data_IF_132893639607
#
_entry.id   IF_132893639607
#
_cell.length_a   1.000
_cell.length_b   1.000
_cell.length_c   1.000
_cell.angle_alpha   90.00
_cell.angle_beta   90.00
_cell.angle_gamma   90.00
#
_symmetry.space_group_name_H-M   'P 1'
#
loop_
_entity.id
_entity.type
_entity.pdbx_description
1 polymer ?
#
# COMPACT_ATOMS: atom_id res chain seq x y z
N UNK A 1 -3.56 7.41 -14.24
CA UNK A 1 -2.99 7.83 -12.18
C UNK A 1 -2.03 7.22 -12.01
N UNK A 2 -0.50 8.04 -12.06
CA UNK A 2 0.37 7.13 -11.05
C UNK A 2 0.44 7.06 -9.85
N UNK A 3 0.63 6.41 -8.70
CA UNK A 3 0.32 6.76 -7.43
C UNK A 3 1.85 6.08 -6.74
N UNK A 4 1.85 6.03 -5.57
CA UNK A 4 2.89 6.16 -4.58
C UNK A 4 1.98 5.43 -3.54
N UNK A 5 2.51 4.47 -2.62
CA UNK A 5 2.18 3.70 -1.54
C UNK A 5 3.24 3.74 -0.29
N UNK A 6 3.53 4.80 0.86
CA UNK A 6 4.53 4.70 1.32
C UNK A 6 4.14 4.23 2.91
N UNK A 7 5.39 2.97 3.23
CA UNK A 7 4.67 2.44 3.78
C UNK A 7 6.34 3.21 5.44
N UNK A 8 6.80 2.21 6.13
CA UNK A 8 7.61 2.77 7.15
C UNK A 8 9.33 1.68 7.09
N UNK A 9 9.16 0.95 6.34
CA UNK A 9 10.29 0.06 6.13
C UNK A 9 11.32 0.42 5.66
N UNK A 10 12.09 -0.32 5.70
CA UNK A 10 14.00 0.46 5.01
C UNK A 10 13.76 0.92 3.75
N UNK A 11 13.00 0.68 2.62
CA UNK A 11 13.06 0.95 1.36
C UNK A 11 12.00 2.02 0.99
N UNK A 12 11.47 2.50 2.37
CA UNK A 12 10.92 3.85 2.22
C UNK A 12 11.77 5.01 1.65
N UNK A 13 13.63 4.53 2.25
CA UNK A 13 14.20 5.93 1.47
C UNK A 13 14.91 5.75 0.53
N UNK A 14 14.21 4.54 -0.17
CA UNK A 14 14.44 5.11 -1.71
C UNK A 14 13.26 5.64 -2.40
N UNK A 15 12.46 6.22 -1.75
CA UNK A 15 11.21 7.26 -2.53
C UNK A 15 11.68 7.99 -3.09
N UNK A 16 11.31 8.37 -4.51
CA UNK A 16 12.20 9.53 -5.35
C UNK A 16 11.99 10.92 -4.61
N UNK A 17 10.37 11.21 -4.20
CA UNK A 17 10.35 12.52 -3.60
C UNK A 17 8.68 12.40 -4.85
N UNK A 18 7.87 13.67 -4.21
CA UNK A 18 6.59 13.83 -4.57
C UNK A 18 6.24 13.96 -6.02
N UNK A 19 7.08 15.08 -6.88
CA UNK A 19 6.96 15.26 -8.07
C UNK A 19 7.09 13.79 -8.98
N UNK A 20 7.35 12.77 -8.68
CA UNK A 20 7.30 11.22 -9.80
C UNK A 20 5.86 11.08 -9.49
N UNK A 21 5.22 11.38 -8.99
CA UNK A 21 3.54 10.77 -8.85
C UNK A 21 2.42 11.76 -8.75
N UNK A 22 1.29 11.53 -9.29
CA UNK A 22 0.25 12.19 -9.29
C UNK A 22 -0.76 12.57 -7.83
N UNK A 23 -0.35 11.39 -7.33
CA UNK A 23 -0.52 11.30 -5.70
C UNK A 23 0.37 10.61 -4.93
N UNK A 24 0.74 10.95 -4.04
CA UNK A 24 1.18 10.25 -2.69
C UNK A 24 0.67 9.95 -1.12
N UNK A 25 0.41 8.37 -1.07
CA UNK A 25 -0.06 7.80 -0.01
C UNK A 25 0.70 7.16 1.24
N UNK A 26 0.25 7.93 2.27
CA UNK A 26 1.06 7.58 3.37
C UNK A 26 -0.17 6.91 4.69
N UNK A 27 0.31 6.57 5.87
CA UNK A 27 -0.09 5.43 6.79
C UNK A 27 0.45 6.25 8.36
N UNK A 28 -0.20 5.79 9.38
CA UNK A 28 -0.04 6.23 10.30
C UNK A 28 0.91 7.40 10.58
N UNK A 29 2.17 7.11 11.03
CA UNK A 29 3.16 7.94 11.79
C UNK A 29 3.68 8.76 10.09
N UNK A 30 3.87 8.64 9.70
CA UNK A 30 4.24 9.48 8.38
C UNK A 30 3.46 10.64 8.00
N UNK A 31 2.35 11.11 8.35
CA UNK A 31 1.79 12.41 8.74
C UNK A 31 2.61 13.16 9.44
N UNK A 32 3.48 12.79 10.51
CA UNK A 32 4.34 13.56 11.78
C UNK A 32 5.16 14.30 10.72
N UNK A 33 5.51 15.84 10.80
CA UNK A 33 6.25 16.81 9.95
C UNK A 33 7.79 16.47 9.95
N UNK A 34 8.76 15.75 10.93
CA UNK A 34 9.87 14.85 10.79
C UNK A 34 9.95 14.13 9.34
N UNK A 35 8.94 13.38 9.06
CA UNK A 35 8.93 12.88 7.57
C UNK A 35 9.39 14.04 6.44
N UNK A 36 8.79 15.08 6.35
CA UNK A 36 8.69 16.40 5.79
C UNK A 36 7.97 15.57 4.14
N UNK A 37 7.51 14.99 4.55
CA UNK A 37 6.41 14.36 3.18
C UNK A 37 5.14 15.09 3.20
N UNK A 38 4.62 15.40 1.69
CA UNK A 38 3.83 16.29 1.63
C UNK A 38 2.65 14.50 0.95
N UNK A 39 1.96 14.87 1.85
CA UNK A 39 0.62 13.24 1.86
C UNK A 39 -0.89 14.20 0.97
N UNK A 40 -1.03 13.35 -0.18
CA UNK A 40 -2.14 13.61 -0.72
C UNK A 40 -3.22 12.89 0.36
N UNK A 41 -3.67 11.67 0.17
CA UNK A 41 -4.10 10.61 1.34
C UNK A 41 -3.22 10.39 2.56
N UNK A 42 -3.72 10.34 3.60
CA UNK A 42 -2.96 9.34 5.13
C UNK A 42 -4.01 8.24 5.36
N UNK A 43 -4.02 7.33 5.39
CA UNK A 43 -4.52 6.36 6.08
C UNK A 43 -4.02 5.97 7.53
N UNK A 44 -5.36 6.11 8.49
CA UNK A 44 -4.82 5.07 9.52
C UNK A 44 -6.41 4.51 10.06
N UNK A 45 -6.08 3.38 9.51
CA UNK A 45 -7.00 2.65 9.99
C UNK A 45 -7.32 2.10 11.18
N UNK A 46 -6.64 1.65 12.34
CA UNK A 46 -7.24 1.54 13.56
C UNK A 46 -8.13 2.69 14.36
N UNK A 47 -9.48 2.75 14.82
CA UNK A 47 -10.27 3.07 15.82
C UNK A 47 -9.26 4.07 16.37
N UNK A 48 -9.52 5.80 16.11
CA UNK A 48 -9.02 6.99 16.49
C UNK A 48 -9.00 7.08 18.29
N UNK A 49 -9.97 6.77 18.30
CA UNK A 49 -10.40 6.34 20.06
C UNK A 49 -10.14 5.49 20.95
N UNK A 50 -10.26 4.48 19.90
CA UNK A 50 -10.35 3.15 20.96
C UNK A 50 -9.42 2.56 20.89
N UNK A 51 -8.63 2.28 19.61
CA UNK A 51 -7.24 1.19 19.17
C UNK A 51 -5.95 2.73 19.10
N UNK A 52 -6.00 3.53 18.68
CA UNK A 52 -4.75 4.32 18.28
C UNK A 52 -4.21 4.93 20.00
N UNK A 53 -4.79 5.00 20.76
CA UNK A 53 -4.32 5.62 21.68
C UNK A 53 -3.95 4.27 22.83
N UNK A 54 -4.00 3.39 22.20
CA UNK A 54 -3.44 2.22 23.43
C UNK A 54 -2.00 1.91 23.10
N UNK A 55 -1.73 1.90 21.68
CA UNK A 55 -0.35 2.08 21.67
C UNK A 55 0.30 2.89 20.27
N UNK A 56 0.14 4.03 20.18
CA UNK A 56 0.46 5.47 20.00
C UNK A 56 0.46 6.82 20.86
N UNK A 57 -0.28 6.28 22.10
CA UNK A 57 -0.43 7.28 23.50
C UNK A 57 -2.02 8.31 22.83
N UNK A 58 -2.37 8.65 23.72
CA UNK A 58 -3.65 9.71 23.71
C UNK A 58 -2.94 11.10 22.45
N UNK A 59 -1.90 11.46 22.90
CA UNK A 59 -1.41 12.77 22.66
C UNK A 59 -1.37 12.72 20.50
N UNK A 60 -1.30 10.90 19.81
CA UNK A 60 -1.76 11.39 18.65
C UNK A 60 -2.88 11.48 17.54
N UNK A 61 -3.89 10.70 18.17
CA UNK A 61 -5.18 11.39 17.90
C UNK A 61 -5.62 12.70 17.81
N UNK A 62 -4.95 13.39 19.39
CA UNK A 62 -5.29 14.73 19.01
C UNK A 62 -4.35 15.47 18.34
N UNK A 63 -2.81 15.48 17.81
CA UNK A 63 -2.21 15.77 17.41
C UNK A 63 -3.11 15.68 15.64
N UNK A 64 -4.02 14.57 15.52
CA UNK A 64 -4.70 14.29 13.82
C UNK A 64 -6.07 15.46 13.43
N UNK A 65 -5.89 15.89 14.97
CA UNK A 65 -7.26 16.87 14.56
C UNK A 65 -6.80 18.33 14.33
N UNK A 66 -5.42 18.69 13.91
CA UNK A 66 -4.74 19.65 13.25
C UNK A 66 -4.37 19.18 12.09
N UNK A 67 -4.30 17.76 11.56
CA UNK A 67 -4.26 18.03 10.30
C UNK A 67 -4.94 18.42 8.94
N UNK A 68 -4.17 19.45 8.09
CA UNK A 68 -5.17 20.00 7.15
C UNK A 68 -5.03 18.78 6.23
N UNK A 69 -4.91 17.68 5.89
CA UNK A 69 -4.81 17.00 4.38
C UNK A 69 -5.74 15.84 4.29
N UNK A 70 -6.34 14.92 3.57
CA UNK A 70 -7.33 14.70 3.34
C UNK A 70 -6.05 13.12 4.19
N UNK A 71 -7.47 12.64 5.29
CA UNK A 71 -6.89 11.54 5.88
C UNK A 71 -8.22 10.67 6.22
N UNK A 72 -7.91 9.33 6.13
CA UNK A 72 -9.29 8.24 6.17
C UNK A 72 -8.40 7.05 7.26
N UNK A 73 -9.62 7.12 7.92
CA UNK A 73 -10.15 6.20 8.96
C UNK A 73 -10.95 5.00 8.63
N UNK A 74 -11.30 3.64 9.86
CA UNK A 74 -11.97 2.74 9.65
C UNK A 74 -13.16 3.27 10.00
N UNK A 75 -13.57 4.29 10.95
CA UNK A 75 -14.70 5.13 11.00
C UNK A 75 -14.32 6.86 11.50
N UNK A 76 -15.32 7.53 10.77
CA UNK A 76 -15.10 8.90 11.14
C UNK A 76 -15.99 9.15 11.99
N UNK A 77 -15.14 10.42 13.11
CA UNK A 77 -15.91 10.96 13.93
C UNK A 77 -15.50 12.54 14.11
N UNK A 78 -16.66 13.00 15.06
CA UNK A 78 -16.74 14.62 14.64
C UNK A 78 -15.68 15.45 15.08
N UNK A 79 -14.93 14.87 16.24
CA UNK A 79 -13.87 15.92 15.82
C UNK A 79 -12.43 15.89 15.19
N UNK A 80 -12.30 14.65 14.33
CA UNK A 80 -11.57 15.05 13.01
C UNK A 80 -12.27 15.14 11.62
N UNK A 81 -11.50 15.66 10.86
CA UNK A 81 -11.97 15.62 9.37
C UNK A 81 -11.65 14.69 8.87
N UNK A 82 -11.82 13.57 9.33
CA UNK A 82 -11.39 12.10 8.64
C UNK A 82 -12.92 11.45 7.82
N UNK A 83 -12.02 11.08 7.16
CA UNK A 83 -13.21 10.16 6.06
C UNK A 83 -13.14 8.59 6.43
N UNK A 84 -14.42 8.24 6.44
CA UNK A 84 -14.63 6.82 6.12
C UNK A 84 -14.07 5.98 5.44
N UNK A 85 -13.07 4.81 5.81
CA UNK A 85 -12.92 4.19 4.12
C UNK A 85 -14.39 3.62 3.75
N UNK A 86 -14.34 3.44 2.62
CA UNK A 86 -15.58 2.56 1.79
C UNK A 86 -15.12 0.72 1.84
N UNK A 87 -15.42 0.66 2.75
CA UNK A 87 -15.59 -0.98 3.42
C UNK A 87 -16.26 -1.87 2.65
N UNK A 88 -17.84 -1.26 2.28
CA UNK A 88 -18.52 -1.54 1.41
C UNK A 88 -18.70 -2.05 0.47
N UNK A 89 -18.31 -0.97 -0.38
CA UNK A 89 -18.00 -0.34 -1.30
C UNK A 89 -16.53 -1.12 -2.01
N UNK A 90 -15.89 -1.66 -1.19
CA UNK A 90 -14.34 -2.20 -1.81
C UNK A 90 -14.59 -3.67 -1.82
N UNK A 91 -15.41 -4.02 -0.47
CA UNK A 91 -16.21 -5.32 -0.36
C UNK A 91 -16.67 -6.24 -1.70
N UNK A 92 -17.63 -5.50 -1.37
CA UNK A 92 -18.60 -5.85 -2.57
C UNK A 92 -17.90 -5.86 -4.57
N UNK A 93 -17.10 -5.21 -4.55
CA UNK A 93 -16.14 -4.68 -5.88
C UNK A 93 -15.42 -5.75 -6.10
N UNK A 94 -14.33 -6.27 -5.09
CA UNK A 94 -13.78 -7.73 -5.19
C UNK A 94 -13.96 -8.75 -4.67
N UNK A 95 -15.44 -8.67 -3.78
CA UNK A 95 -16.21 -10.18 -4.11
C UNK A 95 -15.24 -11.33 -2.73
N UNK A 96 -16.22 -12.01 -2.24
CA UNK A 96 -15.56 -12.85 -1.16
C UNK A 96 -15.08 -13.73 -1.60
N UNK A 97 -13.70 -13.85 -1.03
CA UNK A 97 -12.94 -13.82 0.30
C UNK A 97 -11.74 -12.43 -0.04
N UNK A 98 -11.93 -12.36 -1.28
CA UNK A 98 -10.61 -11.24 -1.61
C UNK A 98 -10.98 -9.43 -0.40
N UNK A 99 -12.36 -8.97 -1.20
CA UNK A 99 -12.90 -8.01 -0.43
C UNK A 99 -12.55 -7.76 0.92
N UNK A 100 -12.39 -8.92 1.70
CA UNK A 100 -12.13 -8.33 3.14
C UNK A 100 -10.86 -9.02 3.40
N UNK A 101 -9.97 -9.85 2.94
CA UNK A 101 -8.39 -9.83 2.75
C UNK A 101 -7.50 -8.80 3.57
N UNK A 102 -7.58 -8.29 4.54
CA UNK A 102 -6.80 -6.56 4.59
C UNK A 102 -6.19 -6.95 6.17
N UNK A 103 -4.90 -7.19 5.86
CA UNK A 103 -4.69 -7.58 7.23
C UNK A 103 -3.66 -6.28 8.23
N UNK A 104 -3.43 -4.98 7.12
CA UNK A 104 -2.21 -4.28 7.04
C UNK A 104 -3.44 -3.18 6.60
N UNK A 105 -2.98 -1.93 7.09
CA UNK A 105 -3.09 -0.42 6.05
C UNK A 105 -2.86 -0.45 5.00
N UNK A 106 -1.99 -1.09 4.54
CA UNK A 106 -1.54 -1.02 2.89
C UNK A 106 -1.89 -1.84 2.26
N UNK A 107 -2.85 -3.18 2.50
CA UNK A 107 -3.89 -3.47 2.02
C UNK A 107 -5.21 -2.86 1.57
N UNK A 108 -5.70 -1.90 2.58
CA UNK A 108 -6.59 -0.70 2.49
C UNK A 108 -6.46 0.02 1.05
N UNK A 109 -5.27 0.79 1.49
CA UNK A 109 -4.10 1.46 0.44
C UNK A 109 -4.20 0.91 -1.03
N UNK A 110 -4.24 -0.53 -0.92
CA UNK A 110 -3.82 -1.06 -2.51
C UNK A 110 -5.31 -1.23 -2.89
N UNK A 111 -6.29 -1.99 -2.22
CA UNK A 111 -7.56 -1.91 -2.41
C UNK A 111 -8.19 -0.73 -2.53
N UNK A 112 -8.14 -0.09 -2.02
CA UNK A 112 -8.61 1.57 -2.37
C UNK A 112 -8.10 2.27 -4.11
N UNK A 113 -6.94 1.72 -4.25
CA UNK A 113 -5.79 2.05 -5.07
C UNK A 113 -6.46 1.35 -7.08
N UNK A 114 -6.48 0.44 -6.31
CA UNK A 114 -7.35 -0.98 -7.17
C UNK A 114 -8.74 -0.35 -7.65
N UNK A 115 -9.69 -0.02 -6.03
CA UNK A 115 -11.08 0.09 -7.19
C UNK A 115 -11.40 1.44 -7.45
N UNK A 116 -10.20 2.33 -7.65
CA UNK A 116 -9.99 3.75 -7.81
C UNK A 116 -9.47 3.58 -9.75
N UNK A 117 -8.85 2.32 -10.03
CA UNK A 117 -8.42 1.92 -11.11
C UNK A 117 -7.25 3.22 -11.59
N UNK A 118 -6.47 2.93 -10.62
CA UNK A 118 -5.26 4.00 -11.16
C UNK A 118 -4.18 3.09 -12.22
N UNK A 119 -2.93 3.55 -12.74
CA UNK A 119 -2.77 3.39 -13.72
C UNK A 119 -1.29 2.18 -13.26
N UNK A 120 -0.44 2.72 -12.12
CA UNK A 120 0.52 2.65 -11.56
C UNK A 120 0.46 2.52 -9.54
N UNK A 121 1.13 1.85 -9.29
CA UNK A 121 1.33 1.92 -7.61
C UNK A 121 2.89 1.54 -7.61
N UNK A 122 3.17 2.31 -7.40
CA UNK A 122 4.53 2.16 -6.78
C UNK A 122 4.42 2.52 -5.02
N UNK A 123 5.39 1.06 -4.28
CA UNK A 123 5.58 0.54 -2.85
C UNK A 123 6.51 1.04 -2.28
N UNK A 124 6.95 1.92 -1.45
CA UNK A 124 7.84 2.44 -0.56
C UNK A 124 8.25 1.91 0.73
N UNK A 125 8.90 1.31 1.19
CA UNK A 125 8.96 1.23 2.53
C UNK A 125 7.63 0.31 3.12
N UNK A 126 7.07 -0.62 1.96
CA UNK A 126 6.29 -2.07 2.04
C UNK A 126 6.96 -3.16 2.29
N UNK A 127 8.11 -3.00 3.39
CA UNK A 127 8.53 -4.41 3.44
C UNK A 127 8.79 -5.24 4.12
N UNK A 128 7.21 -4.95 5.20
CA UNK A 128 6.98 -5.72 6.38
C UNK A 128 7.76 -6.45 7.25
N UNK A 129 8.84 -5.50 8.22
CA UNK A 129 9.75 -6.17 8.95
C UNK A 129 9.30 -6.82 10.19
N UNK A 130 7.92 -6.50 10.65
CA UNK A 130 7.65 -7.02 11.79
C UNK A 130 7.25 -8.39 11.76
N UNK A 131 8.59 -9.46 12.83
CA UNK A 131 8.17 -10.49 12.36
C UNK A 131 6.95 -11.44 12.90
N UNK A 132 6.77 -11.18 14.30
CA UNK A 132 5.72 -12.08 14.45
C UNK A 132 4.27 -12.16 13.74
N UNK A 133 4.11 -10.80 12.94
CA UNK A 133 2.94 -10.55 11.64
C UNK A 133 3.18 -10.83 10.34
N UNK A 134 4.54 -10.85 10.02
CA UNK A 134 5.45 -10.60 8.80
C UNK A 134 4.75 -11.38 8.13
N UNK A 135 4.18 -12.78 7.76
CA UNK A 135 3.73 -13.70 7.21
C UNK A 135 2.76 -13.60 6.35
N UNK A 136 1.53 -13.28 7.44
CA UNK A 136 0.60 -13.10 7.04
C UNK A 136 0.00 -11.53 6.43
N UNK A 137 1.24 -10.58 7.06
CA UNK A 137 0.97 -8.80 5.78
C UNK A 137 1.33 -9.35 4.60
N UNK A 138 2.44 -9.93 4.61
CA UNK A 138 3.49 -10.03 3.62
C UNK A 138 2.45 -11.26 2.33
N UNK A 139 1.49 -12.31 2.71
CA UNK A 139 0.67 -12.85 2.13
C UNK A 139 -0.19 -12.31 1.74
N UNK A 140 -0.96 -11.15 2.34
CA UNK A 140 -2.11 -10.21 1.86
C UNK A 140 -1.75 -8.73 1.44
N UNK A 141 -0.68 -8.94 0.82
CA UNK A 141 0.10 -7.57 -0.10
C UNK A 141 0.23 -8.07 -1.07
N UNK A 142 0.66 -9.37 -0.97
CA UNK A 142 1.14 -9.81 -2.39
C UNK A 142 -0.08 -10.20 -3.48
N UNK A 143 -1.13 -10.89 -2.30
CA UNK A 143 -2.35 -10.94 -2.87
C UNK A 143 -3.23 -9.99 -3.66
N UNK A 144 -2.87 -8.95 -2.88
CA UNK A 144 -3.20 -7.59 -3.81
C UNK A 144 -2.60 -7.31 -5.00
N UNK A 145 -1.24 -7.35 -4.77
CA UNK A 145 -0.46 -7.30 -5.49
C UNK A 145 -1.14 -8.04 -7.58
N UNK A 146 -1.43 -9.25 -7.11
CA UNK A 146 -1.74 -9.91 -7.85
C UNK A 146 -3.19 -9.25 -8.29
N UNK A 147 -4.01 -9.62 -7.66
CA UNK A 147 -5.04 -8.08 -7.40
C UNK A 147 -5.18 -7.23 -8.37
N UNK A 148 -4.26 -6.42 -8.37
CA UNK A 148 -3.69 -5.36 -9.44
C UNK A 148 -3.27 -5.35 -10.82
N UNK A 149 -2.50 -6.51 -10.77
CA UNK A 149 -1.86 -7.21 -12.28
C UNK A 149 -2.86 -7.72 -13.21
N UNK A 150 -3.77 -8.06 -12.50
CA UNK A 150 -4.78 -9.06 -13.18
C UNK A 150 -6.28 -8.01 -13.62
N UNK A 151 -6.15 -6.91 -13.04
CA UNK A 151 -7.07 -5.54 -13.52
C UNK A 151 -6.34 -4.52 -14.51
N UNK A 152 -4.73 -4.89 -15.16
CA UNK A 152 -3.91 -4.03 -15.87
C UNK A 152 -3.04 -3.24 -15.19
N UNK A 153 -3.01 -3.16 -13.38
CA UNK A 153 -2.53 -2.19 -13.02
C UNK A 153 -0.90 -2.33 -12.83
N UNK A 154 -0.14 -1.82 -13.01
CA UNK A 154 1.43 -1.90 -12.43
C UNK A 154 2.00 -1.74 -11.40
N UNK A 155 2.28 -2.81 -10.54
CA UNK A 155 3.12 -2.45 -9.84
C UNK A 155 4.30 -2.57 -9.51
N UNK A 156 4.95 -1.57 -8.66
CA UNK A 156 6.41 -1.53 -8.80
C UNK A 156 6.62 -1.31 -7.37
N UNK A 157 8.01 -2.23 -6.88
CA UNK A 157 8.44 -2.01 -5.76
C UNK A 157 10.42 -1.95 -6.03
N UNK A 158 10.78 -1.48 -5.04
CA UNK A 158 12.61 -1.16 -4.84
C UNK A 158 13.26 -2.57 -4.51
N UNK A 159 14.49 -3.00 -5.11
CA UNK A 159 15.09 -3.98 -5.28
C UNK A 159 15.36 -4.40 -3.57
N UNK A 160 15.11 -3.69 -2.51
CA UNK A 160 15.53 -4.46 -1.07
C UNK A 160 14.12 -4.93 -0.58
N UNK A 161 12.99 -4.23 -1.66
CA UNK A 161 11.82 -5.07 -1.09
C UNK A 161 11.25 -6.08 -1.14
N UNK A 162 10.73 -6.92 -0.24
CA UNK A 162 10.61 -8.37 -0.02
C UNK A 162 9.23 -8.80 -1.43
N UNK A 163 8.41 -7.57 -2.00
CA UNK A 163 7.96 -7.59 -2.91
C UNK A 163 8.57 -7.53 -4.43
N UNK A 164 10.05 -7.11 -4.49
CA UNK A 164 10.35 -6.97 -5.81
C UNK A 164 10.19 -8.26 -6.98
N UNK A 165 10.61 -9.60 -6.16
CA UNK A 165 10.40 -10.93 -7.06
C UNK A 165 9.46 -10.82 -7.75
N UNK A 166 7.94 -9.81 -7.27
CA UNK A 166 6.39 -10.01 -8.12
C UNK A 166 6.49 -8.93 -8.67
N UNK A 167 6.98 -8.11 -8.99
CA UNK A 167 6.88 -6.12 -9.27
C UNK A 167 7.46 -5.78 -10.10
N UNK A 168 9.02 -6.53 -10.52
CA UNK A 168 9.93 -6.24 -11.57
C UNK A 168 10.27 -7.56 -12.60
N UNK A 169 9.83 -7.22 -13.69
CA UNK A 169 9.53 -7.92 -15.03
C UNK A 169 10.92 -8.69 -15.02
N UNK A 170 11.79 -7.78 -15.44
CA UNK A 170 13.44 -8.28 -15.43
C UNK A 170 14.66 -9.05 -14.83
N UNK A 171 13.71 -9.14 -13.63
CA UNK A 171 14.15 -9.54 -12.28
C UNK A 171 13.31 -10.92 -12.27
N UNK A 172 12.22 -11.16 -12.36
CA UNK A 172 11.09 -12.36 -12.65
C UNK A 172 11.59 -13.37 -13.98
N UNK A 173 12.14 -12.61 -15.34
CA UNK A 173 12.62 -13.01 -16.16
C UNK A 173 13.80 -13.78 -15.76
N UNK A 174 14.94 -12.94 -15.46
CA UNK A 174 16.15 -13.38 -15.10
C UNK A 174 16.21 -14.52 -13.62
N UNK A 175 15.13 -14.72 -13.42
CA UNK A 175 15.23 -15.10 -11.57
C UNK A 175 14.12 -16.64 -11.52
N UNK A 176 13.03 -15.93 -12.15
CA UNK A 176 12.20 -17.10 -11.81
C UNK A 176 11.85 -17.84 -13.06
N UNK A 177 10.39 -18.92 -13.75
CA UNK A 177 10.46 -19.93 -14.46
C UNK A 177 11.43 -21.16 -14.11
N UNK A 178 11.33 -21.49 -12.37
CA UNK A 178 11.63 -22.57 -12.07
C UNK A 178 11.82 -23.77 -12.87
N UNK A 179 12.50 -24.77 -13.32
CA UNK A 179 12.54 -25.70 -14.31
C UNK A 179 12.93 -25.24 -15.62
N UNK A 180 12.79 -24.47 -15.85
CA UNK A 180 13.26 -24.24 -17.48
C UNK A 180 14.46 -24.28 -17.98
N UNK A 181 14.98 -25.32 -18.45
CA UNK A 181 16.40 -25.64 -18.87
C UNK A 181 16.71 -24.39 -19.72
N UNK A 182 16.33 -23.94 -20.85
CA UNK A 182 16.32 -22.48 -21.57
C UNK A 182 15.00 -20.99 -21.14
N UNK A 183 15.43 -20.11 -20.69
CA UNK A 183 14.08 -19.13 -20.46
C UNK A 183 14.23 -18.78 -21.74
N UNK A 184 12.35 -18.40 -22.21
CA UNK A 184 11.95 -18.46 -23.31
C UNK A 184 12.11 -16.78 -23.20
N UNK A 185 12.60 -16.29 -24.62
CA UNK A 185 12.92 -14.88 -25.25
C UNK A 185 11.66 -14.12 -24.70
N UNK A 186 11.70 -12.79 -23.93
CA UNK A 186 10.48 -11.96 -23.41
C UNK A 186 9.78 -11.65 -24.15
N UNK A 187 10.06 -11.51 -25.57
CA UNK A 187 9.20 -11.10 -26.88
C UNK A 187 8.22 -12.20 -26.84
N UNK A 188 8.60 -13.27 -26.85
CA UNK A 188 7.63 -15.07 -27.13
C UNK A 188 6.85 -14.94 -25.64
N UNK A 189 7.18 -14.07 -24.86
CA UNK A 189 6.31 -14.23 -23.91
C UNK A 189 4.99 -13.38 -23.90
N UNK A 190 5.22 -12.10 -24.16
CA UNK A 190 4.48 -10.93 -24.40
C UNK A 190 3.21 -10.85 -25.37
N UNK A 191 3.31 -12.03 -26.25
CA UNK A 191 1.61 -12.48 -26.90
C UNK A 191 1.19 -11.27 -27.80
N UNK A 192 1.88 -10.08 -27.92
CA UNK A 192 1.86 -8.80 -28.89
C UNK A 192 2.03 -9.09 -30.26
#
# INVERSE_FOLDING_TARGET
>A
MKIAILGRGKTFYEFPGNDKFDEVWGLNRLADPKFKLKLDRLFVMDDLKLRVPIYEGEEWPEQLKSYKGRFITSKSYPEWSAEEYPIIEICTSFGWPLGMAMYSTVDYMMAMAIYEQVDEIYLYGVDCPYKEVTDVVRVSVAVWIGAAMARGITVVSPRDSAFYWWTNAGYIHENGMYGYVQKPHIEKLYGR
#
